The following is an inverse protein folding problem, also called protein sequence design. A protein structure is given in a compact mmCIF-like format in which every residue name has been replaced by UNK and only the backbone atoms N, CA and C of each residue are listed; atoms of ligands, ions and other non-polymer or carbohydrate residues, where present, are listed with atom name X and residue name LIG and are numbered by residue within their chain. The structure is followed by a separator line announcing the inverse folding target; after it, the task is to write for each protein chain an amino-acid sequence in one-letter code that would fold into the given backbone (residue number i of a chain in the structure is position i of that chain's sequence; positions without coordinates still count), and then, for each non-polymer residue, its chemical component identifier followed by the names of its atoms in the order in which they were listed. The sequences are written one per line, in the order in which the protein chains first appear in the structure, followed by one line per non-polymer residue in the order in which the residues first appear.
data_IF_443737346215
#
_entry.id   IF_443737346215
#
_cell.length_a   1.000
_cell.length_b   1.000
_cell.length_c   1.000
_cell.angle_alpha   90.00
_cell.angle_beta   90.00
_cell.angle_gamma   90.00
#
_symmetry.space_group_name_H-M   'P 1'
#
loop_
_entity.id
_entity.type
_entity.pdbx_description
1 polymer ?
#
# COMPACT_ATOMS: atom_id res chain seq x y z
N UNK A 1 1.12 -9.23 9.68
CA UNK A 1 1.40 -7.82 9.81
C UNK A 1 0.90 -7.07 9.16
N UNK A 2 -0.07 -6.88 8.32
CA UNK A 2 -0.87 -5.98 8.02
C UNK A 2 -1.64 -5.96 8.98
N UNK A 3 -2.48 -6.88 9.70
CA UNK A 3 -3.49 -6.33 10.55
C UNK A 3 -2.84 -6.02 11.78
N UNK A 4 -1.86 -6.11 12.47
CA UNK A 4 -1.34 -5.24 13.43
C UNK A 4 -0.46 -3.73 13.13
N UNK A 5 -0.42 -3.83 11.63
CA UNK A 5 -0.30 -2.08 11.15
C UNK A 5 -1.88 -1.81 11.08
N UNK A 6 -2.95 -1.93 10.55
CA UNK A 6 -3.71 -1.52 10.95
C UNK A 6 -4.26 -0.79 12.39
N UNK A 7 -3.82 -1.94 13.59
CA UNK A 7 -4.18 -1.60 15.20
C UNK A 7 -3.53 -0.90 15.76
N UNK A 8 -1.96 -0.67 15.12
CA UNK A 8 -1.11 0.09 15.60
C UNK A 8 -1.88 1.58 15.02
N UNK A 9 -1.92 1.66 13.93
CA UNK A 9 -2.04 2.83 13.26
C UNK A 9 -3.68 3.79 13.08
N UNK A 10 -4.58 2.75 13.48
CA UNK A 10 -6.27 2.94 14.04
C UNK A 10 -7.09 3.04 12.89
N UNK A 11 -6.64 2.58 11.75
CA UNK A 11 -7.38 2.83 10.63
C UNK A 11 -7.46 1.09 10.03
N UNK A 12 -8.89 1.31 8.93
CA UNK A 12 -8.79 -0.32 8.47
C UNK A 12 -7.87 -0.19 7.04
N UNK A 13 -8.15 -1.52 5.97
CA UNK A 13 -7.09 -1.67 5.15
C UNK A 13 -7.58 -0.61 3.95
N UNK A 14 -8.82 -0.62 4.18
CA UNK A 14 -9.58 0.05 2.71
C UNK A 14 -9.32 1.89 3.15
N UNK A 15 -8.78 1.74 3.97
CA UNK A 15 -7.79 3.55 4.02
C UNK A 15 -6.39 3.40 4.52
N UNK A 16 -5.93 2.46 4.08
CA UNK A 16 -4.42 2.30 3.71
C UNK A 16 -3.55 2.43 2.66
N UNK A 17 -2.74 2.75 2.19
CA UNK A 17 -1.82 2.18 1.01
C UNK A 17 -0.60 1.54 1.57
N UNK A 18 0.13 0.71 0.77
CA UNK A 18 1.26 0.16 1.22
C UNK A 18 2.12 0.70 -0.46
N UNK A 19 2.99 1.26 -0.19
CA UNK A 19 4.45 1.45 -1.19
C UNK A 19 5.50 0.59 -0.69
N UNK A 20 5.44 -0.44 -1.46
CA UNK A 20 7.15 -1.34 -1.65
C UNK A 20 7.29 -2.12 -2.71
N UNK A 21 8.41 -2.94 -2.88
CA UNK A 21 9.44 -2.72 -3.85
C UNK A 21 9.47 -4.61 -3.72
N UNK A 22 9.39 -5.39 -2.91
CA UNK A 22 8.76 -6.75 -2.88
C UNK A 22 7.22 -7.16 -3.04
N UNK A 23 7.46 -8.19 -4.33
CA UNK A 23 6.60 -8.08 -4.80
C UNK A 23 5.46 -9.35 -3.63
N UNK A 24 5.97 -10.12 -2.76
CA UNK A 24 5.34 -10.58 -2.01
C UNK A 24 4.42 -9.71 -1.06
N UNK A 25 5.04 -8.85 -0.71
CA UNK A 25 4.44 -8.13 0.53
C UNK A 25 3.05 -7.27 -0.48
N UNK A 26 3.56 -6.63 -1.47
CA UNK A 26 1.85 -6.35 -2.49
C UNK A 26 1.20 -6.66 -2.66
N UNK A 27 1.55 -8.37 -3.04
CA UNK A 27 0.39 -9.38 -3.23
C UNK A 27 -0.27 -9.42 -1.64
N UNK A 28 0.61 -9.42 -0.59
CA UNK A 28 -0.05 -10.35 0.60
C UNK A 28 -1.26 -8.83 1.13
N UNK A 29 -0.70 -7.32 0.97
CA UNK A 29 -1.34 -6.45 1.26
C UNK A 29 -2.57 -6.21 0.21
N UNK A 30 -2.74 -6.71 -1.00
CA UNK A 30 -4.11 -6.33 -1.74
C UNK A 30 -4.58 -7.54 -1.86
N UNK A 31 -3.92 -8.62 -1.00
CA UNK A 31 -4.92 -9.81 -0.97
C UNK A 31 -6.11 -9.27 0.89
N UNK A 32 -5.17 -8.45 1.72
CA UNK A 32 -5.72 -8.00 2.92
C UNK A 32 -6.10 -6.82 2.87
N UNK A 33 -6.73 -6.29 1.48
CA UNK A 33 -7.45 -5.38 1.38
C UNK A 33 -6.86 -3.99 1.23
N UNK A 34 -5.77 -3.68 1.44
CA UNK A 34 -5.06 -2.25 0.66
C UNK A 34 -5.45 -2.20 -0.84
N UNK A 35 -4.99 -0.70 -0.86
CA UNK A 35 -4.30 -0.31 -1.97
C UNK A 35 -2.75 0.12 -2.35
N UNK A 36 -2.59 -1.11 -3.06
CA UNK A 36 -1.14 -1.11 -3.20
C UNK A 36 -0.44 -0.43 -4.12
N UNK A 37 0.76 0.28 -4.03
CA UNK A 37 1.86 0.41 -5.19
C UNK A 37 3.04 -0.50 -5.15
N UNK A 38 3.26 -1.28 -6.33
CA UNK A 38 4.59 -1.73 -6.14
C UNK A 38 5.86 -0.89 -7.06
N UNK A 39 6.51 -0.28 -5.92
CA UNK A 39 7.33 0.36 -6.25
C UNK A 39 9.02 -0.58 -6.95
N UNK A 40 8.78 0.11 -8.19
CA UNK A 40 9.97 0.04 -9.10
C UNK A 40 10.88 0.97 -9.54
N UNK A 41 10.57 2.12 -9.69
CA UNK A 41 10.90 3.39 -10.10
C UNK A 41 10.35 4.66 -9.82
N UNK A 42 11.27 5.58 -8.73
CA UNK A 42 10.64 6.91 -8.27
C UNK A 42 9.58 7.52 -8.88
N UNK A 43 9.72 8.00 -10.38
CA UNK A 43 8.79 9.10 -10.96
C UNK A 43 7.46 7.68 -11.70
N UNK A 44 7.48 6.76 -11.25
CA UNK A 44 6.39 6.20 -11.49
C UNK A 44 5.22 6.19 -9.94
N UNK A 45 5.76 5.67 -9.28
CA UNK A 45 5.48 5.43 -7.86
C UNK A 45 4.62 7.07 -7.06
N UNK A 46 5.83 7.76 -7.60
CA UNK A 46 5.05 9.51 -7.59
C UNK A 46 3.86 10.12 -8.30
N UNK A 47 3.90 9.23 -9.59
CA UNK A 47 2.83 9.20 -10.26
C UNK A 47 1.58 8.97 -9.64
N UNK A 48 1.63 7.02 -9.42
CA UNK A 48 0.90 6.38 -9.14
C UNK A 48 -0.12 7.49 -7.33
N UNK A 49 1.21 7.44 -6.66
CA UNK A 49 0.32 8.62 -5.39
C UNK A 49 -0.31 9.71 -5.82
N UNK A 50 0.32 10.37 -6.48
CA UNK A 50 -0.67 12.03 -7.11
C UNK A 50 -1.98 11.30 -7.46
N UNK A 51 -2.45 10.27 -8.15
CA UNK A 51 -3.60 9.65 -8.60
C UNK A 51 -4.64 8.80 -7.50
N UNK A 52 -4.20 8.72 -6.27
CA UNK A 52 -4.55 8.18 -4.92
C UNK A 52 -5.55 9.19 -4.21
N UNK A 53 -4.40 10.78 -4.34
CA UNK A 53 -5.12 11.59 -3.00
C UNK A 53 -6.03 12.34 -3.87
N UNK A 54 -6.43 11.94 -5.04
CA UNK A 54 -7.34 12.94 -5.52
C UNK A 54 -8.97 12.58 -5.31
#
# INVERSE_FOLDING_TARGET
IWSLACERIGDGPATMVLVDDSEVNVESARAFGMAVIHHTHTPTTIAALAQLLR
#
